data_IF_314436512927
#
_entry.id   IF_314436512927
#
_cell.length_a   1.000
_cell.length_b   1.000
_cell.length_c   1.000
_cell.angle_alpha   90.00
_cell.angle_beta   90.00
_cell.angle_gamma   90.00
#
_symmetry.space_group_name_H-M   'P 1'
#
loop_
_entity.id
_entity.type
_entity.pdbx_description
1 polymer ?
#
# COMPACT_ATOMS: atom_id res chain seq x y z
N UNK A 1 28.01 -18.81 -19.70
CA UNK A 1 26.57 -18.23 -19.09
C UNK A 1 26.17 -18.83 -17.62
N UNK A 2 26.75 -20.20 -17.35
CA UNK A 2 26.71 -21.14 -16.21
C UNK A 2 27.84 -20.55 -15.18
N UNK A 3 28.67 -20.03 -15.10
CA UNK A 3 29.93 -19.52 -14.55
C UNK A 3 29.37 -18.19 -14.30
N UNK A 4 28.91 -17.02 -15.29
CA UNK A 4 28.60 -16.01 -14.82
C UNK A 4 27.17 -15.95 -13.51
N UNK A 5 26.20 -17.07 -13.90
CA UNK A 5 25.63 -16.97 -12.79
C UNK A 5 25.73 -17.39 -11.53
N UNK A 6 26.59 -18.09 -11.85
CA UNK A 6 27.10 -19.16 -10.02
C UNK A 6 28.17 -17.59 -9.76
N UNK A 7 28.69 -16.93 -10.26
CA UNK A 7 29.75 -15.45 -10.02
C UNK A 7 28.15 -14.14 -8.83
N UNK A 8 27.30 -14.47 -9.81
CA UNK A 8 26.82 -13.14 -9.25
C UNK A 8 25.63 -13.99 -8.07
N UNK A 9 25.76 -14.91 -8.23
CA UNK A 9 24.80 -15.60 -6.61
C UNK A 9 25.91 -14.96 -5.09
N UNK A 10 26.62 -14.64 -5.51
CA UNK A 10 27.26 -15.09 -4.41
C UNK A 10 27.12 -13.69 -3.46
N UNK A 11 27.13 -13.47 -2.47
CA UNK A 11 26.77 -12.20 -1.46
C UNK A 11 27.06 -10.84 -1.49
N UNK A 12 28.53 -10.83 -2.18
CA UNK A 12 29.09 -9.56 -2.10
C UNK A 12 28.18 -9.02 -3.39
N UNK A 13 27.40 -9.04 -4.14
CA UNK A 13 26.31 -8.50 -5.12
C UNK A 13 24.98 -8.23 -4.88
N UNK A 14 24.59 -8.96 -3.42
CA UNK A 14 23.49 -8.17 -2.77
C UNK A 14 23.08 -7.13 -2.41
N UNK A 15 23.64 -6.76 -1.93
CA UNK A 15 23.63 -5.14 -1.29
C UNK A 15 23.72 -3.94 -2.41
N UNK A 16 24.44 -4.16 -2.89
CA UNK A 16 24.85 -3.24 -4.73
C UNK A 16 23.77 -3.42 -5.92
N UNK A 17 22.89 -4.42 -5.79
CA UNK A 17 21.96 -5.22 -6.36
C UNK A 17 20.30 -4.62 -5.97
N UNK A 18 20.45 -4.31 -4.58
CA UNK A 18 19.50 -3.84 -3.63
C UNK A 18 19.13 -2.32 -3.75
N UNK A 19 20.83 -1.96 -3.05
CA UNK A 19 20.78 -0.53 -3.95
C UNK A 19 20.94 0.24 -5.02
N UNK A 20 20.80 -0.57 -6.32
CA UNK A 20 20.39 -0.22 -7.39
C UNK A 20 18.59 -0.14 -7.93
N UNK A 21 17.94 -1.59 -6.89
CA UNK A 21 17.01 -1.46 -7.20
C UNK A 21 16.12 -0.30 -6.39
N UNK A 22 16.34 -0.19 -5.03
CA UNK A 22 16.02 1.17 -4.54
C UNK A 22 16.32 2.33 -5.33
N UNK A 23 17.16 2.68 -5.89
CA UNK A 23 17.78 4.09 -6.37
C UNK A 23 16.83 4.15 -7.41
N UNK A 24 16.29 3.33 -8.55
CA UNK A 24 16.16 2.81 -9.43
C UNK A 24 14.42 3.34 -9.47
N UNK A 25 13.64 3.05 -7.77
CA UNK A 25 12.40 2.69 -7.31
C UNK A 25 11.89 4.11 -7.50
N UNK A 26 13.61 5.15 -6.51
CA UNK A 26 13.42 6.25 -5.66
C UNK A 26 13.10 7.48 -7.49
N UNK A 27 13.80 7.40 -8.47
CA UNK A 27 14.03 8.06 -9.43
C UNK A 27 12.25 8.16 -10.15
N UNK A 28 11.97 6.77 -9.96
CA UNK A 28 10.63 6.30 -10.63
C UNK A 28 9.61 6.66 -9.84
N UNK A 29 9.27 6.50 -8.57
CA UNK A 29 8.50 7.02 -7.46
C UNK A 29 8.49 8.73 -7.62
N UNK A 30 9.17 9.40 -7.98
CA UNK A 30 9.79 10.76 -8.28
C UNK A 30 8.89 11.21 -9.29
N UNK A 31 9.38 10.39 -10.63
CA UNK A 31 8.56 10.44 -11.82
C UNK A 31 6.89 10.54 -12.01
N UNK A 32 6.99 9.43 -11.26
CA UNK A 32 5.25 9.87 -10.97
C UNK A 32 4.59 10.62 -10.69
N UNK A 33 5.45 11.30 -9.02
CA UNK A 33 4.84 12.63 -8.76
C UNK A 33 4.86 13.44 -9.48
N UNK A 34 5.93 13.62 -10.30
CA UNK A 34 6.21 14.66 -11.24
C UNK A 34 5.21 14.55 -12.24
N UNK A 35 4.82 13.88 -12.84
CA UNK A 35 4.39 13.77 -14.68
C UNK A 35 2.67 13.16 -14.50
N UNK A 36 2.71 12.38 -13.63
CA UNK A 36 1.09 11.92 -13.18
C UNK A 36 0.11 12.92 -12.36
N UNK A 37 -1.01 13.56 -12.63
CA UNK A 37 -1.92 14.18 -12.20
C UNK A 37 -2.57 13.46 -11.16
N UNK A 38 -2.53 14.19 -10.24
CA UNK A 38 -3.69 13.18 -8.77
C UNK A 38 -4.74 13.44 -9.46
N UNK A 39 -5.52 12.56 -9.22
CA UNK A 39 -6.53 11.54 -9.24
C UNK A 39 -7.27 12.13 -8.08
N UNK A 40 -8.54 13.13 -7.88
CA UNK A 40 -8.67 13.77 -6.60
C UNK A 40 -9.62 13.24 -5.63
N UNK A 41 -9.55 12.08 -6.25
CA UNK A 41 -10.86 10.92 -5.38
C UNK A 41 -10.67 10.69 -3.91
N UNK A 42 -9.63 10.36 -3.58
CA UNK A 42 -9.30 9.96 -1.90
C UNK A 42 -9.02 11.05 -0.89
N UNK A 43 -8.05 11.84 -1.24
CA UNK A 43 -7.70 12.80 -0.07
C UNK A 43 -8.95 14.14 0.50
N UNK A 44 -9.70 14.11 -0.75
CA UNK A 44 -10.99 15.12 -0.55
C UNK A 44 -12.05 14.46 0.01
N UNK A 45 -12.40 13.24 -0.03
CA UNK A 45 -13.09 12.36 0.67
C UNK A 45 -13.35 12.14 1.91
N UNK A 46 -11.73 12.09 2.33
CA UNK A 46 -11.23 12.01 3.79
C UNK A 46 -11.22 13.23 4.74
N UNK A 47 -10.83 14.31 3.95
CA UNK A 47 -10.97 15.15 4.64
C UNK A 47 -12.26 15.72 5.18
N UNK A 48 -12.51 16.32 6.12
CA UNK A 48 -13.46 16.76 6.95
C UNK A 48 -13.83 17.85 6.16
N UNK A 49 -15.09 18.67 5.56
CA UNK A 49 -15.78 19.96 4.97
C UNK A 49 -14.63 20.27 6.25
N UNK A 50 -13.54 21.22 5.86
CA UNK A 50 -13.05 22.26 6.67
C UNK A 50 -13.90 23.35 6.80
N UNK A 51 -14.93 23.55 6.00
CA UNK A 51 -15.95 24.46 5.82
C UNK A 51 -16.30 24.87 7.29
N UNK A 52 -16.31 26.15 8.12
CA UNK A 52 -16.61 26.50 9.33
C UNK A 52 -17.96 27.03 8.83
N UNK A 53 -18.72 26.56 7.76
CA UNK A 53 -20.31 27.00 7.66
C UNK A 53 -21.06 25.83 6.98
N UNK A 54 -20.74 24.71 6.52
CA UNK A 54 -21.26 23.58 6.51
C UNK A 54 -22.21 23.02 7.70
N UNK A 55 -23.36 23.10 7.61
CA UNK A 55 -23.87 22.45 8.57
C UNK A 55 -23.66 20.61 8.30
N UNK A 56 -23.92 20.26 9.97
CA UNK A 56 -22.92 18.77 9.80
C UNK A 56 -23.99 17.59 9.01
N UNK A 57 -23.75 17.23 8.23
CA UNK A 57 -24.49 15.75 7.59
C UNK A 57 -24.44 14.84 9.09
N UNK A 58 -25.06 14.50 9.86
CA UNK A 58 -25.25 13.03 10.42
C UNK A 58 -24.36 12.12 9.77
N UNK A 59 -23.20 11.85 9.73
CA UNK A 59 -22.48 10.60 9.52
C UNK A 59 -22.09 10.20 10.93
N UNK A 60 -21.90 8.47 10.49
CA UNK A 60 -22.06 7.80 11.79
C UNK A 60 -20.89 7.97 12.72
N UNK A 61 -20.99 7.64 13.98
CA UNK A 61 -20.10 7.75 15.29
C UNK A 61 -18.48 7.18 14.31
N UNK A 62 -18.04 6.59 13.23
CA UNK A 62 -16.72 6.45 13.33
C UNK A 62 -16.09 7.86 12.70
N UNK A 63 -16.68 8.21 11.46
CA UNK A 63 -16.07 10.04 11.25
C UNK A 63 -16.51 10.42 12.07
N UNK A 64 -17.07 10.80 13.31
CA UNK A 64 -17.20 12.05 14.26
C UNK A 64 -15.75 11.25 15.49
N UNK A 65 -15.40 10.14 15.68
CA UNK A 65 -14.21 9.67 16.45
C UNK A 65 -12.58 10.27 15.53
N UNK A 66 -12.85 9.81 14.24
CA UNK A 66 -11.79 10.01 13.50
C UNK A 66 -11.31 11.98 13.49
N UNK A 67 -12.58 12.63 13.07
CA UNK A 67 -13.09 13.87 13.21
C UNK A 67 -12.84 14.23 14.97
N UNK A 68 -12.95 14.17 15.94
CA UNK A 68 -12.11 14.37 17.08
C UNK A 68 -10.72 14.27 17.76
N UNK A 69 -10.31 12.92 16.82
CA UNK A 69 -8.83 13.17 17.08
C UNK A 69 -8.14 13.83 16.16
N UNK A 70 -8.48 14.60 14.70
CA UNK A 70 -8.25 14.94 13.84
C UNK A 70 -8.25 16.32 14.49
N UNK A 71 -9.46 17.20 15.33
CA UNK A 71 -9.49 18.19 16.15
C UNK A 71 -8.76 18.25 16.93
N UNK A 72 -8.62 17.29 17.95
CA UNK A 72 -7.78 17.47 19.12
C UNK A 72 -6.28 17.53 18.73
N UNK A 73 -6.01 16.94 17.23
CA UNK A 73 -4.54 17.00 16.63
C UNK A 73 -4.09 18.40 16.15
N UNK A 74 -5.09 19.26 16.00
CA UNK A 74 -4.88 20.98 15.29
C UNK A 74 -5.65 21.92 16.48
N UNK A 75 -6.03 20.95 17.36
CA UNK A 75 -6.60 22.27 18.74
C UNK A 75 -4.81 22.33 19.75
N UNK A 76 -3.79 21.42 19.59
CA UNK A 76 -2.44 20.83 20.20
C UNK A 76 -1.77 22.09 19.66
N UNK A 77 -1.43 23.00 18.28
CA UNK A 77 -0.86 23.81 18.02
C UNK A 77 0.06 23.15 17.10
N UNK A 78 0.87 22.20 17.60
CA UNK A 78 1.89 21.74 16.76
C UNK A 78 1.77 21.21 15.45
N UNK A 79 1.46 22.09 14.51
CA UNK A 79 1.29 21.46 13.09
C UNK A 79 2.87 20.76 12.26
N UNK A 80 3.10 19.94 12.93
CA UNK A 80 4.68 19.00 12.71
C UNK A 80 5.54 18.87 11.49
N UNK A 81 3.74 18.89 10.52
CA UNK A 81 4.33 18.85 9.03
C UNK A 81 3.87 19.96 8.50
N UNK A 82 3.37 21.07 8.70
CA UNK A 82 2.78 22.17 7.88
C UNK A 82 1.52 21.71 7.01
N UNK A 83 0.62 20.53 7.58
CA UNK A 83 -0.48 20.11 6.95
C UNK A 83 -2.10 20.44 7.68
N UNK A 84 -2.23 21.50 7.49
CA UNK A 84 -3.79 22.54 7.80
C UNK A 84 -5.17 21.56 7.74
N UNK A 85 -4.99 20.44 6.80
CA UNK A 85 -5.85 20.34 6.25
C UNK A 85 -6.76 20.81 5.38
N UNK A 86 -6.01 21.89 4.46
CA UNK A 86 -6.14 22.39 3.39
C UNK A 86 -6.13 21.31 2.37
N UNK A 87 -7.34 21.37 1.36
CA UNK A 87 -7.34 20.91 -0.09
C UNK A 87 -6.69 21.46 -1.36
N UNK A 88 -5.91 21.83 -0.58
CA UNK A 88 -5.34 23.20 -1.66
C UNK A 88 -4.32 22.47 -2.29
N UNK A 89 -3.71 22.35 -3.70
CA UNK A 89 -2.84 21.59 -4.70
C UNK A 89 -1.34 21.05 -4.00
N UNK A 90 -0.90 22.40 -2.94
CA UNK A 90 0.39 22.50 -2.34
C UNK A 90 0.34 21.37 -1.42
N UNK A 91 -0.81 21.70 -0.47
CA UNK A 91 -0.66 20.38 0.63
C UNK A 91 -0.75 19.19 0.08
N UNK A 92 -1.61 18.48 -0.95
CA UNK A 92 -1.87 17.31 -1.46
C UNK A 92 -0.56 16.66 -2.20
N UNK A 93 0.51 18.54 -2.37
CA UNK A 93 1.94 17.17 -2.68
C UNK A 93 2.54 17.55 -2.01
N UNK A 94 2.79 17.63 -0.67
CA UNK A 94 3.47 17.69 0.47
C UNK A 94 3.42 16.33 1.01
N UNK A 95 1.98 15.67 0.90
CA UNK A 95 1.14 14.57 1.37
C UNK A 95 2.20 13.49 0.67
N UNK A 96 1.32 13.63 -0.59
CA UNK A 96 2.33 12.79 -1.64
C UNK A 96 3.94 12.52 -1.63
N UNK A 97 4.35 13.41 -0.98
CA UNK A 97 5.92 13.23 -0.84
C UNK A 97 6.35 12.20 0.51
N UNK A 98 5.66 12.51 1.52
CA UNK A 98 5.29 12.18 2.44
C UNK A 98 4.95 10.58 2.42
N UNK A 99 4.19 9.73 1.63
CA UNK A 99 3.57 8.53 1.20
C UNK A 99 4.41 8.34 0.40
N UNK A 100 5.46 9.02 -0.52
CA UNK A 100 6.49 8.06 -1.13
C UNK A 100 7.55 7.74 0.02
N UNK A 101 8.18 8.84 0.39
CA UNK A 101 8.77 8.10 1.70
C UNK A 101 8.40 6.99 2.29
N UNK A 102 7.58 7.34 3.01
CA UNK A 102 7.04 6.14 3.87
C UNK A 102 6.80 4.36 3.15
N UNK A 103 6.15 4.47 1.88
CA UNK A 103 6.63 3.49 0.30
C UNK A 103 7.99 3.15 0.69
N UNK A 104 8.87 4.23 0.36
CA UNK A 104 10.46 3.77 0.07
C UNK A 104 11.22 3.35 1.08
N UNK A 105 10.87 3.88 2.30
CA UNK A 105 10.81 3.12 4.07
C UNK A 105 10.51 1.46 3.73
N UNK A 106 9.54 1.22 3.67
CA UNK A 106 8.41 -0.08 3.46
C UNK A 106 9.15 -1.20 2.82
N UNK A 107 9.62 -0.47 1.61
CA UNK A 107 10.27 -1.39 0.42
C UNK A 107 11.69 -1.77 0.57
N UNK A 108 12.40 -0.53 1.51
CA UNK A 108 13.43 -1.06 1.95
C UNK A 108 13.43 -2.31 3.38
N UNK A 109 12.68 -2.17 4.08
CA UNK A 109 12.37 -2.94 4.88
C UNK A 109 12.05 -4.05 4.61
N UNK A 110 11.12 -4.21 3.46
CA UNK A 110 10.73 -5.57 2.88
C UNK A 110 12.13 -6.09 2.35
N UNK A 111 13.02 -5.58 1.67
CA UNK A 111 14.29 -5.69 0.97
C UNK A 111 15.24 -6.41 1.80
N UNK A 112 15.22 -5.67 3.17
CA UNK A 112 16.31 -6.12 4.21
C UNK A 112 16.00 -8.05 5.21
N UNK A 113 14.34 -7.83 4.85
CA UNK A 113 13.83 -8.97 5.31
C UNK A 113 14.04 -10.15 4.18
N UNK A 114 14.20 -9.93 3.11
CA UNK A 114 14.69 -10.89 1.79
C UNK A 114 16.18 -11.13 1.66
N UNK A 115 16.94 -10.17 2.02
CA UNK A 115 18.63 -10.51 2.34
C UNK A 115 18.58 -11.32 3.49
N UNK A 116 17.87 -11.31 5.01
CA UNK A 116 17.80 -11.88 6.38
C UNK A 116 17.43 -13.73 5.64
N UNK A 117 16.20 -13.71 4.64
CA UNK A 117 16.31 -15.21 4.30
C UNK A 117 17.11 -15.55 3.63
N UNK A 118 17.57 -14.74 2.44
CA UNK A 118 18.53 -15.25 1.78
C UNK A 118 19.83 -15.72 2.25
N UNK A 119 20.27 -14.92 3.09
CA UNK A 119 21.99 -15.35 3.99
C UNK A 119 21.31 -15.85 4.51
N UNK A 120 20.31 -16.61 5.61
CA UNK A 120 19.87 -17.74 6.06
C UNK A 120 19.73 -19.50 5.33
N UNK A 121 18.94 -19.07 4.07
CA UNK A 121 19.80 -20.16 3.48
C UNK A 121 20.71 -20.79 2.81
N UNK A 122 21.60 -19.44 2.50
CA UNK A 122 22.82 -19.90 1.99
C UNK A 122 23.79 -20.36 2.94
N UNK A 123 23.55 -20.20 4.73
CA UNK A 123 24.36 -20.45 5.55
C UNK A 123 23.79 -22.18 5.68
N UNK A 124 22.13 -22.57 6.00
CA UNK A 124 22.27 -23.88 5.56
C UNK A 124 22.35 -24.49 4.47
N UNK A 125 22.69 -23.85 3.45
CA UNK A 125 23.74 -25.01 2.20
C UNK A 125 24.90 -25.24 2.16
N UNK A 126 25.61 -24.15 3.00
CA UNK A 126 26.88 -24.13 3.42
C UNK A 126 27.26 -25.43 4.28
N UNK A 127 26.38 -25.72 5.17
CA UNK A 127 26.36 -26.86 6.07
C UNK A 127 25.98 -28.15 5.74
N UNK A 128 25.52 -27.80 4.41
CA UNK A 128 24.91 -29.39 3.13
C UNK A 128 26.41 -29.86 2.44
N UNK A 129 27.49 -28.94 2.07
CA UNK A 129 28.50 -29.12 1.06
C UNK A 129 28.10 -29.71 -0.36
N UNK A 130 26.72 -29.07 -0.29
CA UNK A 130 25.94 -29.40 -1.64
C UNK A 130 26.41 -28.11 -2.75
N UNK A 131 27.80 -28.34 -3.47
CA UNK A 131 27.60 -27.10 -4.93
C UNK A 131 26.92 -27.36 -5.60
N UNK A 132 25.50 -27.60 -5.87
CA UNK A 132 24.79 -27.50 -6.34
C UNK A 132 24.43 -26.43 -7.50
N UNK A 133 24.07 -26.95 -9.09
CA UNK A 133 23.76 -25.68 -9.63
C UNK A 133 22.14 -25.22 -9.59
N UNK A 134 21.33 -25.78 -9.08
CA UNK A 134 20.02 -25.81 -8.69
C UNK A 134 20.11 -24.78 -7.29
N UNK A 135 20.63 -24.73 -6.45
CA UNK A 135 21.09 -23.29 -5.40
C UNK A 135 20.98 -22.51 -6.15
N UNK A 136 22.26 -22.00 -7.10
CA UNK A 136 22.37 -20.96 -7.16
C UNK A 136 21.12 -20.44 -8.15
N UNK A 137 20.24 -21.87 -9.22
CA UNK A 137 18.49 -21.85 -9.42
C UNK A 137 17.90 -20.85 -8.38
N UNK A 138 17.67 -21.42 -7.26
CA UNK A 138 17.26 -20.64 -6.48
C UNK A 138 17.44 -19.00 -5.74
N UNK A 139 18.73 -18.99 -5.24
CA UNK A 139 18.86 -17.66 -5.35
C UNK A 139 18.34 -16.67 -6.24
N UNK A 140 18.26 -16.55 -7.21
CA UNK A 140 17.96 -15.86 -8.48
C UNK A 140 16.21 -15.88 -8.75
N UNK A 141 15.46 -17.03 -8.26
CA UNK A 141 14.44 -17.22 -8.34
C UNK A 141 13.94 -16.27 -7.09
N UNK A 142 14.72 -16.74 -6.20
CA UNK A 142 14.61 -15.16 -5.15
C UNK A 142 14.67 -13.67 -5.48
N UNK A 143 15.73 -13.53 -5.92
CA UNK A 143 16.07 -12.07 -6.95
C UNK A 143 14.64 -11.62 -8.16
N UNK A 144 14.26 -12.44 -8.76
CA UNK A 144 13.39 -12.19 -9.65
C UNK A 144 12.13 -12.24 -8.76
N UNK A 145 12.29 -13.19 -8.00
CA UNK A 145 10.74 -12.35 -6.92
C UNK A 145 10.52 -11.64 -6.39
N UNK A 146 11.76 -11.39 -5.64
CA UNK A 146 12.21 -9.80 -5.29
C UNK A 146 11.60 -8.38 -6.58
N UNK A 147 12.15 -8.55 -7.60
CA UNK A 147 11.69 -7.84 -8.72
C UNK A 147 9.91 -7.62 -8.91
N UNK A 148 9.45 -9.16 -9.15
CA UNK A 148 7.93 -9.06 -9.70
C UNK A 148 7.36 -8.87 -8.18
N UNK A 149 7.63 -8.87 -6.94
CA UNK A 149 7.09 -7.90 -5.95
C UNK A 149 7.52 -6.97 -5.70
N UNK A 150 7.95 -6.12 -6.37
CA UNK A 150 8.37 -4.95 -7.01
C UNK A 150 7.51 -4.61 -7.81
N UNK A 151 7.30 -5.10 -9.10
CA UNK A 151 6.57 -4.68 -10.22
C UNK A 151 5.11 -4.81 -9.94
N UNK A 152 4.79 -5.74 -9.68
CA UNK A 152 3.37 -6.46 -9.07
C UNK A 152 2.66 -5.21 -7.87
N UNK A 153 3.57 -4.97 -7.30
CA UNK A 153 2.65 -3.52 -6.20
C UNK A 153 2.46 -2.48 -7.08
N UNK A 154 2.93 -2.12 -7.98
CA UNK A 154 2.59 -1.22 -9.30
C UNK A 154 1.22 -1.40 -9.93
N UNK A 155 0.93 -2.59 -9.97
CA UNK A 155 0.01 -2.64 -11.26
C UNK A 155 -1.70 -2.61 -10.13
N UNK A 156 -1.23 -2.70 -8.90
CA UNK A 156 -2.18 -2.90 -8.30
C UNK A 156 -2.18 -1.20 -7.07
N UNK A 157 -1.46 -0.59 -7.24
CA UNK A 157 -1.26 0.92 -6.60
C UNK A 157 -0.94 1.52 -7.36
N UNK A 158 -1.22 3.01 -7.11
CA UNK A 158 -2.27 3.86 -6.75
C UNK A 158 -1.98 3.46 -5.30
N UNK A 159 -0.86 3.30 -4.80
CA UNK A 159 -0.26 3.30 -3.20
C UNK A 159 0.41 5.18 -2.60
N UNK A 160 0.62 5.87 -3.76
CA UNK A 160 1.19 6.92 -3.73
C UNK A 160 0.00 7.83 -3.51
N UNK A 161 -1.26 7.46 -4.30
CA UNK A 161 -2.38 8.09 -4.68
C UNK A 161 -3.95 7.78 -3.76
N UNK A 162 -3.82 6.74 -3.33
CA UNK A 162 -5.33 6.32 -2.21
C UNK A 162 -4.36 6.31 -0.92
N UNK A 163 -4.69 7.33 -0.15
CA UNK A 163 -3.77 7.92 0.59
C UNK A 163 -4.35 7.59 2.54
N UNK A 164 -4.48 6.45 2.46
CA UNK A 164 -5.37 5.52 3.27
C UNK A 164 -4.15 4.74 4.16
N UNK A 165 -4.94 4.50 5.41
CA UNK A 165 -4.41 3.38 6.66
C UNK A 165 -3.91 2.05 6.16
N UNK A 166 -4.04 1.59 4.94
CA UNK A 166 -3.49 0.28 4.39
C UNK A 166 -1.81 0.58 4.31
N UNK A 167 -1.28 1.87 3.83
CA UNK A 167 0.00 2.47 4.13
C UNK A 167 1.02 1.81 4.91
N UNK A 168 0.58 2.71 6.48
CA UNK A 168 1.01 3.00 7.57
C UNK A 168 1.08 1.39 7.99
N UNK A 169 -0.36 0.77 8.08
CA UNK A 169 -0.58 -0.54 8.56
C UNK A 169 0.46 -1.07 7.92
N UNK A 170 0.71 -1.33 6.59
CA UNK A 170 1.47 -2.67 5.90
C UNK A 170 2.83 -2.30 5.98
N UNK A 171 3.68 -0.54 6.56
CA UNK A 171 4.87 -0.83 6.99
C UNK A 171 5.06 -0.84 8.29
N UNK A 172 4.19 -0.95 9.11
CA UNK A 172 4.21 -1.29 10.42
C UNK A 172 4.25 -3.19 10.83
N UNK A 173 3.60 -3.56 10.01
CA UNK A 173 3.68 -4.71 10.01
C UNK A 173 4.83 -5.45 9.49
N UNK A 174 5.43 -5.32 7.98
CA UNK A 174 6.86 -5.54 7.06
C UNK A 174 8.01 -4.88 8.55
N UNK A 175 7.87 -3.60 9.50
CA UNK A 175 8.64 -3.61 10.30
C UNK A 175 8.72 -4.63 11.45
N UNK A 176 7.47 -4.84 11.63
CA UNK A 176 7.18 -5.91 12.84
C UNK A 176 8.16 -7.46 12.51
N UNK A 177 8.10 -7.84 11.41
CA UNK A 177 8.66 -8.80 10.68
C UNK A 177 10.38 -9.00 10.93
N UNK A 178 10.38 -7.78 10.39
CA UNK A 178 11.79 -7.52 10.57
C UNK A 178 12.75 -7.26 11.80
N UNK A 179 11.65 -6.45 12.96
CA UNK A 179 12.48 -6.92 14.54
C UNK A 179 12.45 -8.04 14.46
N UNK A 180 11.46 -9.22 14.38
CA UNK A 180 11.50 -10.21 14.96
C UNK A 180 12.21 -11.18 13.98
N UNK A 181 12.49 -11.41 12.70
CA UNK A 181 13.69 -12.09 11.95
C UNK A 181 14.92 -11.47 12.15
N UNK A 182 14.81 -9.67 11.72
CA UNK A 182 16.24 -9.91 11.96
C UNK A 182 17.45 -9.43 13.46
N UNK A 183 16.29 -8.81 14.42
CA UNK A 183 16.61 -8.31 15.55
C UNK A 183 16.40 -9.06 16.64
N UNK A 184 16.22 -10.28 16.46
CA UNK A 184 15.26 -11.24 17.73
C UNK A 184 14.40 -10.84 18.75
N UNK A 185 13.81 -9.27 18.64
CA UNK A 185 13.12 -8.39 19.09
C UNK A 185 11.73 -9.24 19.32
N UNK A 186 11.27 -10.01 19.65
CA UNK A 186 10.18 -10.75 19.55
C UNK A 186 8.95 -9.56 20.61
N UNK A 187 9.64 -8.77 21.52
CA UNK A 187 8.60 -8.17 22.16
C UNK A 187 8.15 -6.81 21.72
N UNK A 188 9.39 -6.39 21.27
CA UNK A 188 8.71 -5.13 20.33
C UNK A 188 8.35 -5.54 18.98
N UNK A 189 9.06 -6.93 18.55
CA UNK A 189 8.20 -7.54 17.14
C UNK A 189 6.10 -7.38 17.55
N UNK A 190 6.31 -7.68 18.54
CA UNK A 190 4.49 -7.81 18.93
C UNK A 190 3.96 -7.13 19.19
N UNK A 191 4.20 -6.11 19.89
CA UNK A 191 3.71 -4.75 19.93
C UNK A 191 3.57 -4.20 18.78
N UNK A 192 4.33 -3.81 17.76
CA UNK A 192 4.75 -2.75 16.66
C UNK A 192 3.30 -3.93 15.86
N UNK A 193 3.37 -5.60 15.55
CA UNK A 193 2.81 -6.13 14.75
C UNK A 193 1.02 -5.52 15.27
N UNK A 194 0.97 -5.57 16.79
CA UNK A 194 -0.52 -5.49 17.27
C UNK A 194 -1.10 -3.82 16.77
N UNK A 195 -0.12 -2.68 16.99
CA UNK A 195 -0.15 -1.68 16.12
C UNK A 195 -0.73 -1.66 14.86
N UNK A 196 0.13 -2.53 14.16
CA UNK A 196 -0.32 -2.35 12.07
C UNK A 196 -1.62 -2.95 12.19
N UNK A 197 -2.17 -4.11 13.05
CA UNK A 197 -3.41 -4.83 13.40
C UNK A 197 -4.60 -3.32 13.82
N UNK A 198 -4.21 -2.12 14.49
CA UNK A 198 -5.62 -1.67 14.96
C UNK A 198 -5.36 -0.78 14.09
N UNK A 199 -4.33 -0.07 12.71
CA UNK A 199 -4.47 1.08 11.83
C UNK A 199 -5.78 -0.17 11.54
N UNK A 200 -5.68 -1.29 10.42
CA UNK A 200 -6.87 -2.07 9.76
C UNK A 200 -7.78 -2.25 10.49
N UNK A 201 -8.68 -1.87 11.49
CA UNK A 201 -9.76 -2.69 12.12
C UNK A 201 -11.12 -2.35 11.25
N UNK A 202 -10.64 -2.39 9.84
CA UNK A 202 -12.58 -2.21 9.32
C UNK A 202 -13.00 -3.43 9.48
N UNK A 203 -12.47 -4.17 9.73
CA UNK A 203 -13.24 -5.48 10.33
C UNK A 203 -13.82 -5.81 11.54
N UNK A 204 -13.08 -5.23 12.06
CA UNK A 204 -13.51 -5.04 13.64
C UNK A 204 -14.64 -4.06 13.70
N UNK A 205 -14.62 -2.75 13.20
CA UNK A 205 -15.43 -1.59 13.38
C UNK A 205 -16.93 -2.00 12.47
N UNK A 206 -16.67 -2.72 11.26
CA UNK A 206 -17.99 -3.74 10.80
C UNK A 206 -18.74 -4.72 11.27
N UNK A 207 -18.26 -5.42 12.48
CA UNK A 207 -18.34 -6.54 13.00
C UNK A 207 -19.71 -6.09 13.81
N UNK A 208 -20.24 -5.33 14.42
CA UNK A 208 -21.63 -5.25 14.84
C UNK A 208 -22.40 -4.85 13.97
N UNK A 209 -22.06 -4.07 12.75
CA UNK A 209 -22.87 -4.11 11.64
C UNK A 209 -23.49 -5.63 10.96
N UNK A 210 -22.61 -5.92 11.00
CA UNK A 210 -22.36 -7.45 10.06
C UNK A 210 -22.84 -8.56 10.86
N UNK A 211 -23.30 -8.49 12.05
CA UNK A 211 -23.88 -9.34 13.36
C UNK A 211 -25.10 -9.04 13.11
N UNK A 212 -25.74 -7.75 13.28
CA UNK A 212 -26.67 -7.31 13.79
C UNK A 212 -27.71 -7.13 12.41
N UNK A 213 -27.05 -7.11 11.11
CA UNK A 213 -27.43 -6.96 9.28
C UNK A 213 -27.02 -7.21 8.68
N UNK A 214 -26.89 -8.50 8.76
CA UNK A 214 -25.75 -9.35 7.31
C UNK A 214 -26.48 -9.08 6.48
N UNK A 215 -28.09 -9.19 6.21
CA UNK A 215 -28.55 -9.57 5.22
C UNK A 215 -28.70 -8.12 3.97
N UNK A 216 -29.10 -7.17 5.04
CA UNK A 216 -29.03 -5.59 4.11
C UNK A 216 -27.40 -5.09 3.97
N UNK A 217 -26.48 -5.83 4.48
CA UNK A 217 -24.78 -5.30 3.85
C UNK A 217 -24.80 -6.38 3.19
N UNK A 218 -25.23 -7.58 2.54
CA UNK A 218 -25.17 -8.86 1.60
C UNK A 218 -26.03 -7.50 0.23
N UNK A 219 -27.29 -7.28 1.19
CA UNK A 219 -28.11 -6.62 -0.18
C UNK A 219 -27.52 -5.62 -0.98
N UNK A 220 -27.16 -4.28 -0.17
CA UNK A 220 -26.05 -3.19 -0.25
C UNK A 220 -24.69 -3.34 -0.88
N UNK A 221 -24.27 -4.26 -0.31
CA UNK A 221 -22.89 -3.99 -0.64
C UNK A 221 -22.53 -5.00 -2.06
N UNK A 222 -24.22 -6.16 -2.39
CA UNK A 222 -23.86 -6.49 -4.14
C UNK A 222 -25.07 -6.07 -4.79
N UNK A 223 -25.43 -4.50 -4.65
CA UNK A 223 -26.31 -3.66 -5.64
C UNK A 223 -26.00 -4.00 -7.04
N UNK A 224 -26.43 -4.60 -7.79
CA UNK A 224 -26.18 -5.16 -8.95
C UNK A 224 -26.80 -3.77 -9.58
N UNK A 225 -27.95 -2.68 -9.24
CA UNK A 225 -28.72 -2.37 -9.76
C UNK A 225 -27.79 -0.42 -9.51
N UNK A 226 -26.28 -0.41 -8.74
CA UNK A 226 -25.40 0.45 -9.48
C UNK A 226 -24.65 0.41 -10.66
N UNK A 227 -25.04 1.66 -11.49
CA UNK A 227 -23.97 2.18 -12.63
C UNK A 227 -23.16 3.28 -11.82
N UNK A 228 -21.76 2.57 -12.33
CA UNK A 228 -20.82 4.02 -11.56
C UNK A 228 -21.07 5.04 -13.04
N UNK A 229 -20.64 5.94 -12.23
CA UNK A 229 -20.30 7.11 -13.15
C UNK A 229 -19.03 7.19 -13.83
N UNK A 230 -19.46 7.46 -15.07
CA UNK A 230 -18.41 7.75 -16.39
C UNK A 230 -16.91 8.25 -16.01
N UNK A 231 -17.53 9.51 -15.01
CA UNK A 231 -16.33 10.62 -14.66
C UNK A 231 -15.36 9.74 -13.64
N UNK A 232 -15.62 8.94 -13.08
CA UNK A 232 -15.19 7.85 -11.83
C UNK A 232 -14.54 6.52 -12.63
N UNK A 233 -14.49 6.32 -13.69
CA UNK A 233 -13.80 5.50 -14.47
C UNK A 233 -12.26 6.05 -14.39
N UNK A 234 -11.55 4.66 -14.00
CA UNK A 234 -9.97 4.89 -14.77
C UNK A 234 -9.75 4.03 -15.73
N UNK A 235 -10.23 2.54 -16.13
CA UNK A 235 -9.49 1.88 -16.72
C UNK A 235 -10.70 2.03 -18.11
N UNK A 236 -11.73 2.26 -18.20
CA UNK A 236 -12.83 2.71 -19.00
C UNK A 236 -13.06 4.00 -19.96
N UNK A 237 -11.96 5.25 -19.75
CA UNK A 237 -12.21 6.21 -20.03
C UNK A 237 -12.00 6.63 -21.94
N UNK A 238 -11.37 5.29 -22.25
CA UNK A 238 -10.98 5.26 -24.42
C UNK A 238 -12.81 5.10 -24.37
N UNK A 239 -13.75 4.60 -23.71
CA UNK A 239 -15.06 4.10 -24.04
C UNK A 239 -15.78 5.49 -24.41
N UNK A 240 -16.80 5.48 -24.62
CA UNK A 240 -17.85 6.69 -24.94
C UNK A 240 -18.90 6.27 -23.55
N UNK A 241 -19.23 7.94 -23.48
CA UNK A 241 -20.18 7.68 -21.73
C UNK A 241 -21.29 6.96 -22.48
N UNK A 242 -21.58 7.14 -23.39
CA UNK A 242 -22.79 6.33 -23.97
C UNK A 242 -23.04 4.49 -23.90
N UNK A 243 -22.04 4.47 -24.25
CA UNK A 243 -21.92 3.05 -24.06
C UNK A 243 -21.50 2.50 -22.53
N UNK A 244 -20.65 2.84 -22.14
CA UNK A 244 -20.09 2.90 -20.86
C UNK A 244 -21.27 2.49 -19.44
N UNK A 245 -22.85 3.26 -19.75
CA UNK A 245 -23.82 3.60 -18.96
C UNK A 245 -24.39 2.30 -19.69
N UNK A 246 -24.87 1.61 -20.70
CA UNK A 246 -25.57 1.11 -21.50
C UNK A 246 -25.39 -0.37 -20.44
N UNK A 247 -26.65 -0.79 -20.06
CA UNK A 247 -26.81 -2.28 -19.31
C UNK A 247 -26.29 -3.51 -20.25
N UNK A 248 -26.58 -2.96 -21.49
CA UNK A 248 -25.75 -3.78 -22.85
C UNK A 248 -24.83 -3.97 -22.41
N UNK A 249 -23.93 -3.71 -22.70
CA UNK A 249 -22.61 -3.13 -21.88
C UNK A 249 -22.19 -4.38 -20.81
N UNK A 250 -22.64 -3.84 -19.99
CA UNK A 250 -22.40 -4.53 -18.55
C UNK A 250 -22.40 -5.77 -18.42
N UNK A 251 -23.80 -6.16 -18.90
CA UNK A 251 -24.41 -7.69 -18.85
C UNK A 251 -22.94 -8.26 -19.86
N UNK A 252 -22.79 -7.76 -20.87
CA UNK A 252 -21.51 -8.45 -21.53
C UNK A 252 -20.27 -8.35 -21.04
N UNK A 253 -20.00 -7.50 -20.09
CA UNK A 253 -18.77 -7.98 -19.46
C UNK A 253 -18.63 -8.80 -18.28
N UNK A 254 -19.90 -8.84 -18.14
CA UNK A 254 -20.53 -9.38 -16.42
C UNK A 254 -20.36 -11.20 -17.23
N UNK A 255 -21.00 -11.69 -18.54
CA UNK A 255 -20.41 -12.35 -19.34
C UNK A 255 -19.36 -13.09 -19.77
N UNK A 256 -18.36 -12.20 -19.69
CA UNK A 256 -17.10 -12.35 -19.73
C UNK A 256 -15.67 -12.96 -18.72
N UNK A 257 -16.54 -12.59 -17.82
CA UNK A 257 -15.86 -12.46 -16.11
C UNK A 257 -16.19 -13.55 -15.90
#
# INVERSE_FOLDING_TARGET
MKNLYRTLSQPIYDLPYIFLLLLFETALSSLVVTHLPYTEIDWVAYMPPTCKKCRPIKTSLASDAAAAVWRASMESGEDFLGLDGSTSPIAIRKIQWVFVVMYLVNSAVVMALYQRVLSGMRQRQQQRDDQNLQFSALVWAWCIAMDITFLSKRIHSIFVLRLFNDAPAMLLLNLSMYLVACCDAWALGRVVFSLAGSIKMNIVLGWPFLSTYPVSYIKEAVEFDRVFFFKWTVNWKFLPEELFVSTMWALVLLSCH
#
